data_IF_554598313676
#
_entry.id   IF_554598313676
#
_cell.length_a   1.000
_cell.length_b   1.000
_cell.length_c   1.000
_cell.angle_alpha   90.00
_cell.angle_beta   90.00
_cell.angle_gamma   90.00
#
_symmetry.space_group_name_H-M   'P 1'
#
loop_
_entity.id
_entity.type
_entity.pdbx_description
1 polymer ?
#
# COMPACT_ATOMS: atom_id res chain seq x y z
N UNK A 1 -42.87 58.93 4.64
CA UNK A 1 -42.24 57.85 3.96
C UNK A 1 -40.87 57.44 4.45
N UNK A 2 -40.79 56.32 4.79
CA UNK A 2 -39.22 56.14 5.62
C UNK A 2 -39.31 54.52 5.04
N UNK A 3 -37.97 54.15 4.44
CA UNK A 3 -37.87 52.83 3.82
C UNK A 3 -37.10 51.99 4.55
N UNK A 4 -37.02 51.28 5.17
CA UNK A 4 -36.60 50.12 6.26
C UNK A 4 -36.17 49.46 5.07
N UNK A 5 -34.43 49.50 5.64
CA UNK A 5 -33.89 48.53 4.41
C UNK A 5 -33.56 47.51 5.93
N UNK A 6 -34.51 45.89 4.94
CA UNK A 6 -34.20 44.94 5.36
C UNK A 6 -32.40 44.25 4.74
N UNK A 7 -31.37 44.03 6.03
CA UNK A 7 -30.45 43.30 5.60
C UNK A 7 -30.94 41.92 5.54
N UNK A 8 -31.27 41.12 4.81
CA UNK A 8 -31.20 39.87 4.91
C UNK A 8 -29.82 39.20 4.77
N UNK A 9 -29.81 38.54 5.63
CA UNK A 9 -28.14 37.82 5.71
C UNK A 9 -28.75 36.64 5.64
N UNK A 10 -28.59 35.92 4.62
CA UNK A 10 -28.34 34.65 4.14
C UNK A 10 -27.51 33.98 4.59
N UNK A 11 -27.61 32.75 5.52
CA UNK A 11 -26.93 31.98 6.23
C UNK A 11 -26.20 30.62 5.74
N UNK A 12 -25.02 31.29 4.80
CA UNK A 12 -24.06 30.60 4.68
C UNK A 12 -23.21 29.75 6.19
N UNK A 13 -23.87 29.27 6.91
CA UNK A 13 -23.38 28.78 8.38
C UNK A 13 -22.61 27.04 8.91
N UNK A 14 -23.85 26.55 7.80
CA UNK A 14 -23.84 25.11 8.41
C UNK A 14 -23.00 24.27 7.82
N UNK A 15 -22.26 24.62 6.41
CA UNK A 15 -21.11 23.58 6.18
C UNK A 15 -19.77 24.72 6.22
N UNK A 16 -19.25 25.48 6.91
CA UNK A 16 -18.21 26.27 7.73
C UNK A 16 -18.24 25.89 9.13
N UNK A 17 -19.70 25.27 9.92
CA UNK A 17 -18.93 24.96 11.22
C UNK A 17 -19.15 23.48 10.89
N UNK A 18 -19.48 22.95 10.55
CA UNK A 18 -19.14 21.43 9.90
C UNK A 18 -18.39 20.82 9.92
N UNK A 19 -17.34 21.75 8.70
CA UNK A 19 -16.10 21.48 8.16
C UNK A 19 -14.71 21.19 9.40
N UNK A 20 -15.11 22.60 10.21
CA UNK A 20 -14.29 22.96 11.52
C UNK A 20 -14.16 21.72 12.69
N UNK A 21 -15.54 21.54 12.52
CA UNK A 21 -15.27 19.92 14.05
C UNK A 21 -14.43 18.80 13.20
N UNK A 22 -15.00 18.62 11.52
CA UNK A 22 -14.14 17.57 10.87
C UNK A 22 -13.02 17.70 11.03
N UNK A 23 -12.66 18.98 10.81
CA UNK A 23 -10.72 19.59 10.80
C UNK A 23 -10.40 18.70 12.13
N UNK A 24 -11.20 20.00 13.82
CA UNK A 24 -10.80 19.27 14.86
C UNK A 24 -10.37 18.10 14.45
N UNK A 25 -11.35 17.22 14.73
CA UNK A 25 -11.55 15.58 14.61
C UNK A 25 -10.37 14.64 14.14
N UNK A 26 -10.25 15.29 12.83
CA UNK A 26 -9.38 14.70 11.90
C UNK A 26 -7.35 14.96 12.20
N UNK A 27 -7.21 16.31 13.05
CA UNK A 27 -6.25 16.24 13.92
C UNK A 27 -6.26 15.77 15.04
N UNK A 28 -7.10 15.75 15.45
CA UNK A 28 -6.79 14.89 17.16
C UNK A 28 -6.60 13.25 16.93
N UNK A 29 -7.39 12.78 15.66
CA UNK A 29 -7.10 11.43 15.56
C UNK A 29 -5.62 11.01 14.93
N UNK A 30 -5.29 11.75 14.13
CA UNK A 30 -4.06 11.76 13.16
C UNK A 30 -2.59 12.32 14.11
N UNK A 31 -3.01 12.90 15.09
CA UNK A 31 -2.29 13.59 15.47
C UNK A 31 -1.62 14.49 14.99
N UNK A 32 -2.06 15.58 14.19
CA UNK A 32 -1.33 16.40 13.21
C UNK A 32 -1.18 17.58 14.09
N UNK A 33 -0.06 18.15 13.37
CA UNK A 33 1.25 19.41 14.37
C UNK A 33 1.18 20.04 13.30
N UNK A 34 1.08 21.36 13.01
CA UNK A 34 1.65 21.82 12.23
C UNK A 34 2.34 23.38 12.66
N UNK A 35 3.06 23.37 11.34
CA UNK A 35 4.79 24.55 11.92
C UNK A 35 4.24 25.85 12.16
N UNK A 36 3.29 26.38 11.55
CA UNK A 36 2.60 27.82 12.05
C UNK A 36 1.28 27.61 11.46
N UNK A 37 0.56 28.82 12.20
CA UNK A 37 -1.45 29.71 12.02
C UNK A 37 -1.27 29.35 10.13
N UNK A 38 -0.65 29.85 9.32
CA UNK A 38 -0.28 29.52 8.32
C UNK A 38 -0.49 28.69 7.30
N UNK A 39 0.32 27.65 8.04
CA UNK A 39 0.50 26.05 7.41
C UNK A 39 -0.18 25.42 7.76
N UNK A 40 -1.37 25.62 8.95
CA UNK A 40 -2.52 24.80 9.27
C UNK A 40 -3.60 25.63 8.63
N UNK A 41 -3.99 26.58 8.08
CA UNK A 41 -4.49 27.29 7.47
C UNK A 41 -4.48 27.09 6.28
N UNK A 42 -3.29 26.78 5.30
CA UNK A 42 -3.34 25.75 4.05
C UNK A 42 -3.69 24.43 4.51
N UNK A 43 -3.52 23.91 5.38
CA UNK A 43 -3.63 22.43 5.48
C UNK A 43 -4.97 21.92 5.49
N UNK A 44 -5.37 23.02 6.47
CA UNK A 44 -7.16 23.20 5.99
C UNK A 44 -7.83 23.23 4.98
N UNK A 45 -7.01 24.17 4.23
CA UNK A 45 -8.36 24.44 3.32
C UNK A 45 -8.06 23.09 1.82
N UNK A 46 -7.08 22.43 2.05
CA UNK A 46 -6.69 21.46 1.58
C UNK A 46 -7.62 20.15 1.93
N UNK A 47 -7.76 20.34 2.85
CA UNK A 47 -8.39 19.12 3.71
C UNK A 47 -9.90 19.30 3.15
N UNK A 48 -10.42 20.41 3.41
CA UNK A 48 -11.96 20.79 2.82
C UNK A 48 -11.91 20.29 0.98
N UNK A 49 -11.15 20.49 0.60
CA UNK A 49 -10.96 20.21 -0.67
C UNK A 49 -11.13 19.05 -1.05
N UNK A 50 -10.26 17.81 -0.48
CA UNK A 50 -10.18 16.72 -0.44
C UNK A 50 -11.36 15.90 0.26
N UNK A 51 -12.16 17.03 1.17
CA UNK A 51 -13.57 16.23 1.83
C UNK A 51 -14.67 16.69 0.44
N UNK A 52 -14.65 17.20 -0.08
CA UNK A 52 -15.50 17.53 -1.20
C UNK A 52 -15.18 16.47 -2.11
N UNK A 53 -14.02 15.95 -2.51
CA UNK A 53 -13.76 14.78 -3.52
C UNK A 53 -14.42 13.70 -2.59
N UNK A 54 -13.85 13.43 -1.33
CA UNK A 54 -14.80 11.96 -1.03
C UNK A 54 -16.05 12.27 -0.82
N UNK A 55 -16.91 13.49 -0.72
CA UNK A 55 -18.31 13.53 -0.74
C UNK A 55 -18.95 13.27 -2.14
N UNK A 56 -18.26 13.71 -3.21
CA UNK A 56 -19.01 13.59 -4.85
C UNK A 56 -18.84 12.10 -4.98
N UNK A 57 -17.50 11.36 -4.94
CA UNK A 57 -16.90 10.36 -5.12
C UNK A 57 -17.71 8.98 -4.26
N UNK A 58 -18.52 9.37 -2.87
CA UNK A 58 -19.04 8.46 -2.26
C UNK A 58 -20.89 8.46 -2.64
N UNK A 59 -20.79 9.55 -3.53
CA UNK A 59 -22.47 10.18 -3.89
C UNK A 59 -22.35 8.78 -5.27
N UNK A 60 -21.45 8.69 -5.90
CA UNK A 60 -20.94 7.57 -7.42
C UNK A 60 -21.34 6.31 -6.22
N UNK A 61 -20.27 6.10 -5.76
CA UNK A 61 -20.63 4.88 -4.62
C UNK A 61 -22.25 4.36 -4.39
N UNK A 62 -22.95 5.39 -3.58
CA UNK A 62 -24.31 5.05 -3.56
C UNK A 62 -25.30 4.65 -4.24
N UNK A 63 -24.81 5.18 -5.85
CA UNK A 63 -25.73 5.59 -6.81
C UNK A 63 -25.25 4.09 -7.43
N UNK A 64 -24.14 3.38 -7.02
CA UNK A 64 -23.86 1.91 -7.91
C UNK A 64 -22.96 2.13 -9.29
N UNK A 65 -22.39 3.52 -9.62
CA UNK A 65 -21.06 4.10 -10.11
C UNK A 65 -19.81 3.47 -9.99
N UNK A 66 -19.48 3.83 -8.95
CA UNK A 66 -18.31 3.24 -8.05
C UNK A 66 -18.70 1.69 -7.57
N UNK A 67 -17.28 1.10 -7.17
CA UNK A 67 -17.28 -0.52 -6.45
C UNK A 67 -16.82 -0.05 -4.97
N UNK A 68 -16.29 1.01 -4.59
CA UNK A 68 -15.06 1.71 -3.86
C UNK A 68 -15.81 3.38 -3.53
N UNK A 69 -15.45 3.15 -1.76
CA UNK A 69 -15.82 4.47 -1.48
C UNK A 69 -14.61 5.21 -0.69
N UNK A 70 -14.68 6.44 -0.73
CA UNK A 70 -13.32 7.01 0.06
C UNK A 70 -13.79 7.04 1.27
N UNK A 71 -12.93 8.28 2.17
CA UNK A 71 -12.66 7.94 3.55
C UNK A 71 -11.78 8.89 3.82
N UNK A 72 -11.78 9.89 5.36
CA UNK A 72 -10.92 10.85 5.91
C UNK A 72 -9.63 10.04 6.43
N UNK A 73 -8.76 10.06 5.80
CA UNK A 73 -7.45 9.04 6.58
C UNK A 73 -6.62 10.04 6.92
N UNK A 74 -5.23 9.72 7.44
CA UNK A 74 -3.69 10.45 7.25
C UNK A 74 -3.75 11.12 6.24
N UNK A 75 -4.25 11.08 5.12
CA UNK A 75 -3.73 11.85 4.12
C UNK A 75 -4.41 12.92 3.69
N UNK A 76 -5.80 12.72 4.28
CA UNK A 76 -6.88 14.31 3.72
C UNK A 76 -6.44 15.23 4.03
N UNK A 77 -4.89 16.06 4.48
CA UNK A 77 -4.34 17.69 4.32
C UNK A 77 -3.35 17.23 3.31
N UNK A 78 -3.23 16.57 2.45
CA UNK A 78 -2.42 16.68 1.44
C UNK A 78 -2.66 16.93 -0.32
N UNK A 79 -2.24 17.66 -0.72
CA UNK A 79 -2.44 17.48 -2.27
C UNK A 79 -2.51 16.25 -2.98
N UNK A 80 -2.95 16.24 -4.00
CA UNK A 80 -1.80 15.26 -4.88
C UNK A 80 -0.48 14.99 -5.24
N UNK A 81 -0.12 16.29 -5.69
CA UNK A 81 1.35 16.28 -5.74
C UNK A 81 1.89 15.56 -4.89
N UNK A 82 2.10 16.13 -3.68
CA UNK A 82 2.22 15.93 -2.50
C UNK A 82 1.98 14.34 -1.77
N UNK A 83 0.89 13.94 -2.36
CA UNK A 83 0.74 12.63 -1.58
C UNK A 83 1.85 11.56 -3.15
N UNK A 84 1.97 11.69 -4.25
CA UNK A 84 2.58 11.42 -4.96
C UNK A 84 3.92 11.42 -4.56
N UNK A 85 4.60 12.28 -4.62
CA UNK A 85 5.61 12.31 -4.18
C UNK A 85 6.33 11.57 -2.83
N UNK A 86 5.59 11.23 -2.17
CA UNK A 86 5.65 10.17 -0.96
C UNK A 86 5.94 8.90 -1.91
N UNK A 87 5.05 8.47 -2.84
CA UNK A 87 4.89 7.25 -4.08
C UNK A 87 6.77 7.46 -4.15
N UNK A 88 7.01 6.08 -3.61
CA UNK A 88 8.88 6.17 -3.80
C UNK A 88 8.61 5.47 -5.16
N UNK A 89 9.11 5.93 -6.50
CA UNK A 89 9.19 5.14 -7.70
C UNK A 89 9.95 3.96 -8.32
N UNK A 90 9.56 3.06 -8.56
CA UNK A 90 10.55 2.23 -8.94
C UNK A 90 11.02 2.50 -10.31
N UNK A 91 11.94 3.83 -10.49
CA UNK A 91 13.19 4.18 -11.50
C UNK A 91 14.54 2.79 -11.68
N UNK A 92 14.67 2.99 -12.88
CA UNK A 92 14.92 1.80 -13.28
C UNK A 92 15.80 0.65 -12.52
N UNK A 93 14.84 -0.53 -13.12
CA UNK A 93 15.40 -1.81 -12.86
C UNK A 93 16.71 -2.20 -13.35
N UNK A 94 17.88 -2.58 -12.42
CA UNK A 94 18.78 -3.70 -13.38
C UNK A 94 18.14 -4.80 -13.22
N UNK A 95 17.44 -5.83 -13.74
CA UNK A 95 17.08 -7.07 -13.73
C UNK A 95 17.90 -7.96 -13.90
N UNK A 96 19.39 -7.67 -14.07
CA UNK A 96 20.25 -8.87 -13.91
C UNK A 96 20.49 -9.54 -13.30
N UNK A 97 20.47 -11.07 -13.68
CA UNK A 97 21.18 -12.11 -12.54
C UNK A 97 20.01 -12.30 -11.83
N UNK A 98 19.69 -13.54 -11.92
CA UNK A 98 19.23 -14.71 -10.70
C UNK A 98 17.33 -14.54 -10.90
N UNK A 99 16.78 -14.26 -11.54
CA UNK A 99 15.14 -14.35 -11.26
C UNK A 99 15.21 -15.56 -12.54
N UNK A 100 14.47 -16.22 -12.02
CA UNK A 100 13.96 -17.72 -12.54
C UNK A 100 12.19 -16.72 -12.96
N UNK A 101 11.91 -16.99 -14.49
CA UNK A 101 10.56 -17.01 -14.52
C UNK A 101 9.49 -18.09 -13.71
N UNK A 102 8.63 -18.08 -13.09
CA UNK A 102 8.28 -19.05 -12.45
C UNK A 102 7.77 -20.21 -13.80
N UNK A 103 8.02 -21.32 -13.54
CA UNK A 103 6.99 -21.99 -14.58
C UNK A 103 5.88 -22.37 -13.99
N UNK A 104 4.52 -21.65 -14.69
CA UNK A 104 3.23 -21.74 -14.33
C UNK A 104 2.02 -23.23 -15.08
N UNK A 105 3.15 -24.24 -15.04
CA UNK A 105 1.97 -24.84 -15.56
C UNK A 105 0.41 -24.21 -15.00
N UNK A 106 -0.34 -24.52 -16.45
CA UNK A 106 -1.51 -23.76 -16.01
C UNK A 106 -2.41 -24.54 -14.89
N UNK A 107 -2.88 -23.91 -14.11
CA UNK A 107 -4.11 -24.16 -13.15
C UNK A 107 -4.78 -25.77 -13.47
N UNK A 108 -4.16 -26.23 -12.44
CA UNK A 108 -4.72 -27.91 -12.93
C UNK A 108 -6.17 -28.34 -12.28
N UNK A 109 -6.94 -27.42 -12.05
CA UNK A 109 -8.47 -26.94 -11.41
C UNK A 109 -8.77 -26.98 -10.03
N UNK A 110 -7.39 -27.09 -9.42
CA UNK A 110 -7.71 -27.52 -8.05
C UNK A 110 -7.44 -25.85 -6.97
N UNK A 111 -7.50 -25.04 -8.02
CA UNK A 111 -7.25 -23.72 -6.83
C UNK A 111 -8.67 -23.08 -6.68
N UNK A 112 -8.60 -22.84 -5.24
CA UNK A 112 -9.65 -22.42 -4.90
C UNK A 112 -10.66 -20.55 -5.47
N UNK A 113 -11.42 -20.67 -4.92
CA UNK A 113 -12.26 -19.51 -5.39
C UNK A 113 -11.94 -18.16 -4.61
N UNK A 114 -11.98 -18.32 -3.16
CA UNK A 114 -11.33 -16.82 -2.65
C UNK A 114 -10.30 -17.95 -1.65
N UNK A 115 -9.15 -17.33 -1.29
CA UNK A 115 -8.18 -17.34 -0.28
C UNK A 115 -8.30 -15.90 0.57
N UNK A 116 -7.72 -16.18 1.87
CA UNK A 116 -6.82 -15.09 2.59
C UNK A 116 -6.05 -15.74 3.79
N UNK A 117 -5.06 -15.81 3.41
CA UNK A 117 -3.77 -16.05 4.32
C UNK A 117 -4.03 -15.45 5.72
N UNK A 118 -4.56 -14.71 6.03
CA UNK A 118 -4.32 -13.83 7.27
C UNK A 118 -5.61 -14.86 8.16
N UNK A 119 -6.29 -15.88 7.42
CA UNK A 119 -7.15 -16.47 7.96
C UNK A 119 -6.38 -17.79 8.94
N UNK A 120 -5.28 -18.34 8.40
CA UNK A 120 -4.32 -19.04 8.88
C UNK A 120 -3.29 -18.61 10.02
N UNK A 121 -3.07 -17.46 10.21
CA UNK A 121 -1.46 -16.57 10.72
C UNK A 121 -0.73 -16.20 9.64
N UNK A 122 -0.61 -16.53 8.58
CA UNK A 122 0.35 -16.59 7.85
C UNK A 122 1.00 -15.09 6.78
N UNK A 123 0.23 -13.73 7.60
CA UNK A 123 0.54 -12.55 7.93
C UNK A 123 0.52 -11.99 8.25
N UNK A 124 2.01 -10.96 8.81
CA UNK A 124 2.31 -10.53 9.60
C UNK A 124 1.53 -8.86 9.76
N UNK A 125 1.58 -8.61 11.25
CA UNK A 125 0.28 -7.29 11.45
C UNK A 125 0.69 -5.62 10.38
N UNK A 126 0.03 -5.43 9.80
CA UNK A 126 0.27 -3.88 8.94
C UNK A 126 0.80 -3.29 9.89
N UNK A 127 2.12 -2.75 9.10
CA UNK A 127 3.00 -2.03 9.47
C UNK A 127 2.90 -0.22 8.69
N UNK A 128 3.36 0.78 9.32
CA UNK A 128 3.84 1.84 8.76
C UNK A 128 4.66 2.10 8.01
N UNK A 129 5.11 3.02 7.09
CA UNK A 129 6.55 3.07 6.09
C UNK A 129 6.45 4.40 6.59
N UNK A 130 5.33 5.45 7.28
CA UNK A 130 5.59 7.06 7.41
C UNK A 130 6.02 7.78 6.18
N UNK A 131 6.72 8.98 6.38
CA UNK A 131 7.05 8.92 5.09
C UNK A 131 8.20 8.78 4.57
N UNK A 132 8.64 7.46 4.82
CA UNK A 132 10.03 7.26 3.79
C UNK A 132 9.35 5.85 2.61
N UNK A 133 9.96 6.01 1.46
CA UNK A 133 9.44 5.40 0.67
C UNK A 133 9.73 4.24 0.33
N UNK A 134 9.91 3.16 1.69
CA UNK A 134 10.38 1.67 1.86
C UNK A 134 9.08 1.14 1.47
N UNK A 135 8.20 0.95 0.72
CA UNK A 135 7.32 0.19 0.59
C UNK A 135 7.29 -0.98 -0.21
N UNK A 136 8.91 -1.63 -1.16
CA UNK A 136 9.40 -2.07 -1.71
C UNK A 136 10.01 -3.22 -0.31
N UNK A 137 10.74 -2.85 0.76
CA UNK A 137 10.69 -3.41 1.86
C UNK A 137 9.86 -4.40 2.45
N UNK A 138 9.02 -3.27 2.85
CA UNK A 138 7.46 -4.42 3.35
C UNK A 138 6.43 -5.25 2.04
N UNK A 139 6.73 -5.06 0.78
CA UNK A 139 6.14 -5.88 0.08
C UNK A 139 6.99 -7.53 0.10
N UNK A 140 8.37 -7.07 -0.01
CA UNK A 140 9.25 -8.29 -0.34
C UNK A 140 9.76 -8.91 1.02
N UNK A 141 10.08 -8.05 2.30
CA UNK A 141 9.87 -9.48 3.61
C UNK A 141 8.29 -9.71 3.85
N UNK A 142 7.17 -9.44 3.61
CA UNK A 142 5.98 -9.74 3.96
C UNK A 142 5.95 -11.07 3.08
N UNK A 143 6.60 -11.10 1.95
CA UNK A 143 6.46 -12.43 1.14
C UNK A 143 7.21 -12.97 1.92
N UNK A 144 8.56 -13.22 1.82
CA UNK A 144 9.72 -13.95 3.03
C UNK A 144 8.94 -14.04 4.50
N UNK A 145 8.49 -13.15 5.33
CA UNK A 145 7.60 -13.80 6.60
C UNK A 145 6.77 -14.73 5.87
N UNK A 146 5.87 -14.58 5.17
CA UNK A 146 4.65 -15.74 4.37
C UNK A 146 5.59 -17.04 4.28
N UNK A 147 6.34 -16.97 3.22
CA UNK A 147 7.08 -18.46 2.82
C UNK A 147 7.65 -19.16 3.86
N UNK A 148 8.08 -18.06 5.27
CA UNK A 148 8.33 -19.22 6.01
C UNK A 148 7.53 -19.86 7.06
N UNK A 149 6.23 -18.75 7.40
CA UNK A 149 5.11 -19.51 8.15
C UNK A 149 4.62 -20.81 7.53
N UNK A 150 4.42 -20.93 5.95
CA UNK A 150 3.97 -21.73 5.23
C UNK A 150 5.02 -22.91 5.41
N UNK A 151 6.26 -22.87 5.12
CA UNK A 151 7.66 -23.90 5.54
C UNK A 151 7.09 -24.70 6.46
N UNK A 152 7.31 -23.60 7.72
CA UNK A 152 7.41 -24.08 9.56
C UNK A 152 6.75 -23.83 9.95
N UNK A 153 5.30 -23.08 9.67
CA UNK A 153 4.37 -22.90 10.77
C UNK A 153 4.74 -21.83 12.04
N UNK A 154 5.91 -21.56 12.19
CA UNK A 154 6.61 -20.05 12.57
C UNK A 154 6.28 -18.55 11.85
N UNK A 155 5.26 -17.81 12.51
CA UNK A 155 5.31 -16.19 11.86
C UNK A 155 6.44 -15.63 12.35
N UNK A 156 7.35 -15.15 11.70
CA UNK A 156 8.42 -14.12 11.81
C UNK A 156 8.04 -13.00 11.85
N UNK A 157 8.80 -11.74 12.17
CA UNK A 157 8.67 -10.43 11.52
C UNK A 157 10.23 -10.02 11.34
N UNK A 158 10.88 -9.74 10.42
CA UNK A 158 12.00 -9.17 9.74
C UNK A 158 11.96 -7.52 9.99
N UNK A 159 13.33 -7.23 10.49
CA UNK A 159 13.59 -5.73 10.29
C UNK A 159 13.60 -4.86 8.98
N UNK A 160 12.90 -4.35 8.52
CA UNK A 160 12.42 -3.15 7.91
C UNK A 160 13.90 -2.47 8.20
N UNK A 161 14.08 -1.87 8.86
CA UNK A 161 14.89 -0.89 9.07
C UNK A 161 16.75 -1.21 8.87
N UNK A 162 16.85 -2.55 8.75
CA UNK A 162 18.13 -3.52 8.68
C UNK A 162 18.54 -3.46 7.00
N UNK A 163 17.15 -3.69 6.34
CA UNK A 163 17.14 -3.88 5.03
C UNK A 163 17.71 -2.26 4.45
N UNK A 164 16.72 -1.63 5.07
CA UNK A 164 16.79 -0.29 4.67
C UNK A 164 18.40 1.07 5.04
N UNK A 165 19.02 0.03 5.97
CA UNK A 165 19.95 0.55 6.63
C UNK A 165 21.32 0.11 5.78
N UNK A 166 21.27 -1.11 5.17
CA UNK A 166 21.94 -2.40 4.66
C UNK A 166 22.31 -2.38 3.21
N UNK A 167 20.86 -1.61 2.81
CA UNK A 167 20.73 -2.22 1.04
C UNK A 167 21.78 -1.64 0.37
N UNK A 168 22.58 -1.99 -0.51
CA UNK A 168 23.22 -1.42 -1.18
C UNK A 168 22.49 -1.46 -3.28
N UNK A 169 21.84 -2.06 -3.39
CA UNK A 169 21.20 -2.08 -4.87
C UNK A 169 19.78 -0.86 -4.57
N UNK A 170 19.15 -0.67 -3.18
CA UNK A 170 17.75 0.28 -3.35
C UNK A 170 18.47 1.40 -3.28
N UNK A 171 17.57 2.71 -2.99
CA UNK A 171 18.00 4.09 -3.17
C UNK A 171 17.37 4.63 -1.87
N UNK A 172 17.36 3.45 -0.47
CA UNK A 172 16.51 3.73 0.95
C UNK A 172 14.91 4.23 0.69
N UNK A 173 15.46 5.67 1.25
CA UNK A 173 13.93 6.12 1.41
C UNK A 173 13.06 6.79 0.31
N UNK A 174 14.10 6.88 -0.96
CA UNK A 174 14.05 7.58 -2.24
C UNK A 174 12.84 6.24 -2.99
N UNK A 175 13.00 5.01 -3.21
CA UNK A 175 12.39 4.05 -3.69
C UNK A 175 13.00 2.80 -4.02
N UNK A 176 12.74 1.66 -4.30
CA UNK A 176 13.40 0.34 -4.56
C UNK A 176 12.74 -0.57 -4.76
N UNK A 177 13.13 -1.87 -5.40
CA UNK A 177 12.67 -2.54 -5.92
C UNK A 177 12.78 -3.98 -5.14
N UNK A 178 10.86 -4.96 -4.98
CA UNK A 178 11.30 -5.92 -4.05
C UNK A 178 12.69 -7.33 -4.67
N UNK A 179 12.71 -7.13 -5.68
CA UNK A 179 13.92 -8.12 -6.52
C UNK A 179 14.82 -7.99 -5.46
N UNK A 180 15.65 -6.19 -6.02
CA UNK A 180 17.09 -6.20 -4.90
C UNK A 180 17.17 -6.44 -3.41
N UNK A 181 15.63 -6.26 -2.65
CA UNK A 181 15.47 -6.64 -1.47
C UNK A 181 16.03 -8.14 -1.06
N UNK A 182 15.59 -8.95 -1.67
CA UNK A 182 16.05 -10.56 -2.13
C UNK A 182 17.14 -10.60 -2.68
N UNK A 183 18.21 -9.95 -3.50
CA UNK A 183 19.28 -9.95 -3.59
C UNK A 183 20.08 -9.53 -2.27
N UNK A 184 19.85 -8.43 -1.77
CA UNK A 184 20.54 -7.83 -0.66
C UNK A 184 20.67 -8.87 0.75
N UNK A 185 19.66 -9.69 0.98
CA UNK A 185 19.15 -11.11 1.95
C UNK A 185 19.81 -11.86 1.42
N UNK A 186 19.63 -12.49 -0.05
CA UNK A 186 20.38 -13.87 -0.26
C UNK A 186 22.31 -13.09 0.04
N UNK A 187 22.85 -12.30 -0.10
CA UNK A 187 24.12 -11.69 0.25
C UNK A 187 24.90 -11.73 1.95
N UNK A 188 23.77 -10.69 2.17
CA UNK A 188 23.88 -10.00 4.03
C UNK A 188 23.12 -10.86 4.57
N UNK A 189 21.79 -11.66 4.77
CA UNK A 189 21.06 -12.32 5.30
C UNK A 189 20.19 -10.94 6.32
N UNK A 190 19.10 -11.62 7.16
CA UNK A 190 17.88 -10.93 7.50
C UNK A 190 18.17 -11.07 8.39
N UNK A 191 17.55 -9.76 9.73
CA UNK A 191 17.52 -10.08 11.05
C UNK A 191 15.96 -9.88 11.41
N UNK A 192 15.43 -10.60 12.63
CA UNK A 192 14.33 -10.18 13.45
C UNK A 192 14.39 -8.70 13.68
N UNK A 193 12.90 -8.08 13.45
CA UNK A 193 12.61 -6.96 14.10
C UNK A 193 13.34 -6.42 15.62
N UNK A 194 12.89 -7.62 16.20
CA UNK A 194 13.48 -7.86 17.42
C UNK A 194 15.09 -7.48 17.79
N UNK A 195 15.69 -7.56 16.89
CA UNK A 195 17.37 -7.90 16.94
C UNK A 195 18.05 -6.83 16.41
N UNK A 196 17.17 -5.96 16.00
CA UNK A 196 17.63 -4.44 15.33
C UNK A 196 17.02 -3.46 15.86
N UNK A 197 17.62 -2.08 15.88
CA UNK A 197 17.04 -1.18 15.61
C UNK A 197 15.74 -0.75 15.44
N UNK A 198 14.81 -0.61 16.04
CA UNK A 198 13.11 0.62 15.58
C UNK A 198 13.18 0.82 14.50
N UNK A 199 12.49 0.95 13.73
CA UNK A 199 11.97 1.52 12.48
C UNK A 199 12.30 3.26 12.48
N UNK A 200 12.90 3.96 11.92
CA UNK A 200 13.28 5.36 12.01
C UNK A 200 12.91 6.08 11.17
N UNK A 201 12.27 5.90 9.88
CA UNK A 201 11.38 6.45 8.41
C UNK A 201 12.86 7.45 7.98
N UNK A 202 14.09 6.35 8.05
CA UNK A 202 15.05 7.13 7.28
C UNK A 202 16.24 6.01 7.48
N UNK A 203 17.19 6.61 6.43
CA UNK A 203 18.33 5.30 6.34
C UNK A 203 19.25 5.85 7.28
N UNK A 204 19.92 5.15 8.11
CA UNK A 204 20.62 4.72 9.32
C UNK A 204 22.06 4.15 9.24
N UNK A 205 22.87 4.47 9.90
CA UNK A 205 24.54 3.20 9.49
C UNK A 205 24.15 2.16 9.37
N UNK A 206 24.43 1.13 8.46
CA UNK A 206 24.12 -0.28 8.54
C UNK A 206 25.16 -0.62 9.97
N UNK A 207 24.24 -1.21 10.73
CA UNK A 207 24.87 -1.93 11.92
C UNK A 207 25.20 -3.49 12.09
N UNK A 208 24.44 -4.18 11.26
CA UNK A 208 24.47 -5.79 11.70
C UNK A 208 24.07 -6.00 10.12
N UNK A 209 24.98 -7.56 9.76
CA UNK A 209 24.23 -8.01 8.62
C UNK A 209 23.79 -9.70 9.54
N UNK A 210 22.92 -10.12 8.84
CA UNK A 210 21.82 -11.34 9.31
C UNK A 210 22.30 -12.57 9.13
N UNK A 211 21.50 -13.86 9.51
CA UNK A 211 22.60 -14.86 9.33
C UNK A 211 20.69 -15.91 8.64
N UNK A 212 19.81 -15.22 8.79
CA UNK A 212 18.75 -15.74 8.42
C UNK A 212 18.10 -15.74 6.60
N UNK A 213 18.03 -16.65 6.13
CA UNK A 213 17.88 -16.66 4.73
C UNK A 213 18.77 -16.27 3.83
N UNK A 214 20.15 -16.27 4.09
CA UNK A 214 21.07 -16.26 3.20
C UNK A 214 21.17 -16.99 2.00
N UNK A 215 21.57 -16.55 1.05
CA UNK A 215 21.54 -17.51 -0.09
C UNK A 215 20.51 -17.88 -0.92
N UNK A 216 18.70 -17.29 -0.43
CA UNK A 216 17.72 -17.53 -1.26
C UNK A 216 17.57 -16.68 -2.63
N UNK A 217 16.49 -17.33 -3.40
CA UNK A 217 16.38 -16.70 -4.52
C UNK A 217 14.87 -16.36 -4.84
N UNK A 218 14.61 -15.46 -5.80
CA UNK A 218 13.30 -15.29 -5.87
C UNK A 218 12.75 -15.60 -7.45
N UNK A 219 11.47 -16.05 -7.58
CA UNK A 219 10.85 -16.17 -8.86
C UNK A 219 9.96 -15.16 -9.62
N UNK A 220 10.14 -14.45 -10.62
CA UNK A 220 9.28 -13.69 -11.00
C UNK A 220 7.49 -14.31 -11.58
N UNK A 221 6.82 -13.88 -11.43
CA UNK A 221 5.66 -14.51 -11.50
C UNK A 221 5.20 -13.73 -12.81
N UNK A 222 4.87 -14.47 -14.08
CA UNK A 222 4.19 -14.12 -15.71
C UNK A 222 3.42 -13.10 -15.22
N UNK A 223 3.30 -12.04 -15.70
CA UNK A 223 2.90 -11.06 -16.01
C UNK A 223 1.04 -11.23 -16.63
N UNK A 224 0.45 -11.56 -15.66
CA UNK A 224 -0.65 -12.37 -16.10
C UNK A 224 -1.51 -12.58 -14.78
N UNK A 225 -2.74 -11.96 -14.94
CA UNK A 225 -3.79 -11.80 -13.40
C UNK A 225 -3.95 -13.36 -12.85
N UNK A 226 -3.95 -14.38 -14.14
CA UNK A 226 -4.36 -15.94 -13.80
C UNK A 226 -3.28 -16.27 -13.17
N UNK A 227 -1.63 -16.22 -13.66
CA UNK A 227 -0.44 -16.28 -13.06
C UNK A 227 -0.34 -16.04 -11.82
N UNK A 228 -0.68 -15.06 -11.54
CA UNK A 228 -0.77 -14.23 -10.13
C UNK A 228 -1.37 -14.98 -9.29
N UNK A 229 -2.83 -15.23 -9.27
CA UNK A 229 -4.02 -15.71 -8.79
C UNK A 229 -3.42 -17.66 -8.11
N UNK A 230 -2.57 -17.93 -9.56
CA UNK A 230 -2.26 -19.61 -9.34
C UNK A 230 -1.21 -19.18 -8.15
N UNK A 231 0.33 -17.99 -8.61
CA UNK A 231 1.24 -17.97 -7.38
C UNK A 231 0.73 -17.84 -5.83
N UNK A 232 -0.63 -16.87 -5.97
CA UNK A 232 -0.85 -16.69 -4.48
C UNK A 232 -1.62 -18.08 -4.02
N UNK A 233 -2.05 -18.63 -4.81
CA UNK A 233 -3.02 -20.09 -4.42
C UNK A 233 -2.07 -21.35 -3.57
N UNK A 234 -1.15 -21.33 -4.92
CA UNK A 234 0.03 -22.53 -4.33
C UNK A 234 1.05 -22.14 -3.31
N UNK A 235 1.76 -21.07 -3.75
CA UNK A 235 2.36 -20.51 -2.97
C UNK A 235 2.43 -19.28 -1.72
N UNK A 236 1.28 -18.84 -1.38
CA UNK A 236 0.81 -17.76 -0.68
C UNK A 236 1.07 -16.49 -1.31
N UNK A 237 1.34 -15.32 0.03
CA UNK A 237 1.47 -14.17 -0.17
C UNK A 237 2.81 -13.14 -1.27
N UNK A 238 2.46 -12.91 -2.24
CA UNK A 238 3.36 -12.31 -3.59
C UNK A 238 3.05 -10.97 -3.33
N UNK A 239 4.50 -10.09 -2.95
CA UNK A 239 4.57 -9.03 -3.67
C UNK A 239 4.20 -8.35 -4.66
N UNK A 240 3.75 -7.27 -4.98
CA UNK A 240 3.27 -7.04 -6.46
C UNK A 240 3.73 -5.24 -6.16
N UNK A 241 3.75 -4.90 -7.51
CA UNK A 241 3.71 -3.29 -7.81
C UNK A 241 2.69 -2.58 -8.10
N UNK A 242 2.50 -1.57 -7.79
CA UNK A 242 1.38 -1.06 -8.41
C UNK A 242 1.57 0.86 -8.77
N UNK A 243 0.18 1.09 -9.60
CA UNK A 243 -0.10 2.86 -9.79
C UNK A 243 -0.43 3.17 -8.51
N UNK A 244 -0.21 3.42 -7.17
CA UNK A 244 -1.21 4.09 -6.08
C UNK A 244 -1.42 5.58 -5.87
N UNK A 245 -0.96 5.91 -7.27
CA UNK A 245 -1.33 8.04 -7.49
C UNK A 245 -2.70 8.24 -7.12
N UNK A 246 -3.28 7.28 -6.73
CA UNK A 246 -5.02 8.12 -6.61
C UNK A 246 -5.43 7.26 -5.39
N UNK A 247 -4.90 6.17 -4.92
CA UNK A 247 -5.22 5.65 -3.70
C UNK A 247 -5.42 6.08 -2.46
N UNK A 248 -4.64 7.33 -2.03
CA UNK A 248 -5.02 7.83 -0.72
C UNK A 248 -6.11 8.48 -0.01
N UNK A 249 -7.17 7.99 -1.01
CA UNK A 249 -8.55 8.50 -0.35
C UNK A 249 -9.45 6.99 -0.14
N UNK A 250 -9.08 6.24 -0.77
CA UNK A 250 -9.39 4.55 -0.26
C UNK A 250 -9.86 3.98 1.11
N UNK A 251 -11.08 3.72 1.32
CA UNK A 251 -11.77 3.62 2.74
C UNK A 251 -12.21 1.99 2.97
N UNK A 252 -12.81 1.88 1.23
CA UNK A 252 -13.16 0.43 1.30
C UNK A 252 -14.02 -0.02 0.16
N UNK A 253 -14.63 -1.13 0.26
CA UNK A 253 -15.12 -1.75 -1.09
C UNK A 253 -14.04 -1.95 -1.99
N UNK A 254 -14.31 -2.81 -3.39
CA UNK A 254 -13.37 -3.01 -4.27
C UNK A 254 -12.72 -1.90 -5.13
N UNK A 255 -11.74 -1.50 -4.91
CA UNK A 255 -10.85 -0.45 -5.66
C UNK A 255 -10.68 -0.42 -7.22
N UNK A 256 -11.47 0.10 -8.09
CA UNK A 256 -11.07 0.68 -9.50
C UNK A 256 -10.56 1.65 -9.76
N UNK A 257 -9.83 2.14 -10.32
CA UNK A 257 -9.72 3.30 -10.96
C UNK A 257 -8.97 3.45 -12.12
N UNK A 258 -10.02 3.84 -13.37
CA UNK A 258 -9.46 4.21 -15.13
C UNK A 258 -8.44 4.77 -15.04
N UNK A 259 -8.23 6.10 -14.40
CA UNK A 259 -6.68 7.17 -14.18
C UNK A 259 -5.43 6.07 -13.75
N UNK A 260 -5.59 5.26 -13.27
CA UNK A 260 -4.15 3.98 -13.06
C UNK A 260 -3.33 4.17 -14.42
N UNK A 261 -2.29 4.51 -14.15
CA UNK A 261 -1.04 4.16 -15.11
C UNK A 261 -0.87 2.86 -15.02
N UNK A 262 -0.99 1.62 -16.31
CA UNK A 262 -0.58 0.35 -15.98
C UNK A 262 1.02 0.28 -16.66
N UNK A 263 1.69 1.53 -16.67
CA UNK A 263 3.21 1.22 -17.25
C UNK A 263 3.75 2.39 -16.23
N UNK A 264 3.31 2.87 -15.04
CA UNK A 264 4.05 3.72 -13.76
C UNK A 264 4.03 2.72 -12.61
N UNK A 265 4.36 1.72 -12.23
CA UNK A 265 4.07 1.57 -10.37
C UNK A 265 4.89 2.59 -10.28
N UNK A 266 4.20 2.69 -8.74
CA UNK A 266 5.14 3.78 -7.88
C UNK A 266 5.03 3.18 -6.52
N UNK A 267 4.20 2.46 -6.20
CA UNK A 267 4.06 1.87 -4.53
C UNK A 267 4.01 -0.07 -5.09
N UNK A 268 4.62 -0.53 -3.42
CA UNK A 268 4.89 -2.08 -3.46
C UNK A 268 3.74 -2.57 -2.63
N UNK A 269 2.76 -3.43 -2.80
CA UNK A 269 1.87 -3.95 -1.74
C UNK A 269 1.90 -5.68 -1.52
N UNK A 270 1.68 -6.75 -0.50
CA UNK A 270 1.60 -7.67 -0.51
C UNK A 270 -0.09 -8.41 -0.67
N UNK A 271 -0.18 -9.02 -1.91
CA UNK A 271 -1.33 -9.72 -2.47
C UNK A 271 -1.40 -11.34 -1.09
N UNK A 272 -2.37 -10.64 -0.50
CA UNK A 272 -2.39 -11.77 0.98
C UNK A 272 -3.48 -13.03 0.75
N UNK A 273 -4.50 -12.48 -0.77
CA UNK A 273 -5.67 -13.15 -1.06
C UNK A 273 -6.27 -12.49 -2.15
N UNK A 274 -7.20 -13.36 -2.34
CA UNK A 274 -8.66 -12.69 -3.19
C UNK A 274 -9.99 -13.58 -3.30
N UNK A 275 -10.48 -13.11 -3.43
CA UNK A 275 -12.51 -13.05 -3.58
C UNK A 275 -13.22 -12.18 -4.56
N UNK A 276 -14.55 -12.64 -4.25
CA UNK A 276 -15.69 -11.69 -4.89
C UNK A 276 -16.31 -10.97 -4.04
N UNK A 277 -16.92 -10.02 -3.76
CA UNK A 277 -17.66 -9.50 -3.54
C UNK A 277 -18.90 -8.27 -4.31
N UNK A 278 -20.08 -8.73 -3.92
CA UNK A 278 -21.10 -7.91 -4.86
C UNK A 278 -20.68 -8.04 -6.22
N UNK A 279 -20.11 -8.92 -6.76
CA UNK A 279 -20.32 -9.66 -7.95
C UNK A 279 -18.77 -8.46 -8.97
N UNK A 280 -17.92 -8.42 -7.70
CA UNK A 280 -16.62 -7.80 -8.08
C UNK A 280 -15.39 -8.35 -7.95
N UNK A 281 -14.73 -9.09 -8.77
CA UNK A 281 -13.47 -9.50 -8.74
C UNK A 281 -12.54 -8.73 -7.84
N UNK A 282 -11.70 -9.27 -6.59
CA UNK A 282 -10.49 -8.39 -6.13
C UNK A 282 -9.41 -9.59 -6.04
N UNK A 283 -8.26 -8.66 -5.35
CA UNK A 283 -6.94 -8.96 -5.12
C UNK A 283 -7.00 -8.09 -3.79
N UNK A 284 -7.13 -9.03 -2.39
CA UNK A 284 -6.50 -8.75 -1.01
C UNK A 284 -5.04 -8.42 -0.86
N UNK A 285 -4.37 -7.14 -0.64
CA UNK A 285 -3.41 -6.80 -0.50
C UNK A 285 -3.22 -5.66 0.75
N UNK A 286 -2.27 -6.34 1.64
CA UNK A 286 -1.67 -5.45 2.27
C UNK A 286 -0.63 -4.31 2.22
N UNK A 287 -1.24 -3.27 2.79
CA UNK A 287 -0.33 -1.86 2.85
C UNK A 287 0.47 -1.81 3.59
N UNK A 288 1.26 -0.48 3.67
CA UNK A 288 2.37 -0.46 4.62
C UNK A 288 2.14 1.36 4.85
N UNK A 289 0.77 1.66 4.86
CA UNK A 289 0.48 2.79 5.51
C UNK A 289 -0.16 2.62 6.76
N UNK A 290 -0.25 2.22 8.07
CA UNK A 290 -0.62 1.94 9.11
C UNK A 290 -2.53 1.75 9.14
N UNK A 291 -2.74 1.00 9.98
CA UNK A 291 -4.28 0.05 10.16
C UNK A 291 -5.43 1.51 9.72
N UNK A 292 -4.92 2.74 10.34
CA UNK A 292 -5.80 3.81 9.31
C UNK A 292 -6.15 4.19 8.23
N UNK A 293 -5.11 3.43 7.47
CA UNK A 293 -5.61 3.69 5.68
C UNK A 293 -6.01 2.20 5.32
N UNK A 294 -7.57 2.49 4.54
CA UNK A 294 -8.43 1.58 3.83
C UNK A 294 -9.19 0.78 5.37
N UNK A 295 -8.56 -0.44 4.55
CA UNK A 295 -9.79 -1.56 5.75
C UNK A 295 -8.86 -2.23 6.15
N UNK A 296 -8.60 -1.43 7.57
CA UNK A 296 -7.65 -2.02 8.47
C UNK A 296 -6.33 -1.90 7.96
N UNK A 297 -5.72 -1.04 6.84
CA UNK A 297 -4.52 -1.10 6.00
C UNK A 297 -4.67 -1.99 5.47
N UNK A 298 -5.67 -2.88 4.82
CA UNK A 298 -5.93 -3.00 3.37
C UNK A 298 -6.53 -2.76 2.57
N UNK A 299 -6.45 -3.31 0.80
CA UNK A 299 -7.13 -2.53 -0.01
C UNK A 299 -7.09 -4.13 -0.77
N UNK A 300 -8.81 -4.06 -0.78
CA UNK A 300 -9.37 -5.29 -1.95
C UNK A 300 -9.08 -4.21 -3.59
N UNK A 301 -8.43 -4.38 -4.61
CA UNK A 301 -7.74 -4.11 -5.62
C UNK A 301 -8.59 -4.49 -6.47
N UNK A 302 -9.07 -4.02 -7.76
CA UNK A 302 -9.93 -4.97 -8.78
C UNK A 302 -9.29 -6.02 -9.49
N UNK A 303 -9.49 -7.60 -9.42
CA UNK A 303 -8.86 -8.42 -9.97
C UNK A 303 -9.74 -8.70 -11.16
N UNK A 304 -9.29 -9.54 -12.65
CA UNK A 304 -9.75 -9.57 -13.63
C UNK A 304 -10.10 -8.03 -14.66
N UNK A 305 -9.31 -7.21 -14.54
CA UNK A 305 -10.18 -6.27 -14.47
C UNK A 305 -9.02 -5.26 -15.32
N UNK A 306 -8.62 -5.82 -16.98
CA UNK A 306 -7.89 -5.24 -17.37
C UNK A 306 -6.44 -4.81 -16.59
N UNK A 307 -5.71 -5.45 -15.40
CA UNK A 307 -4.58 -5.79 -14.63
C UNK A 307 -4.84 -4.24 -14.10
N UNK A 308 -5.83 -3.81 -13.07
CA UNK A 308 -5.98 -2.61 -13.16
C UNK A 308 -4.85 -2.07 -12.25
N UNK A 309 -4.09 -1.05 -12.36
CA UNK A 309 -3.19 0.04 -11.78
C UNK A 309 -1.77 -1.06 -11.78
N UNK A 310 -1.60 -1.82 -12.89
CA UNK A 310 -0.26 -2.06 -13.37
C UNK A 310 -0.51 -4.38 -12.07
N UNK A 311 -0.91 -4.21 -11.09
CA UNK A 311 -1.32 -4.82 -10.02
C UNK A 311 0.14 -6.51 -10.48
N UNK A 312 -0.63 -7.34 -11.76
CA UNK A 312 0.07 -8.28 -11.92
C UNK A 312 1.52 -8.03 -13.19
N UNK A 313 1.87 -6.91 -13.13
CA UNK A 313 2.80 -6.22 -14.21
C UNK A 313 4.28 -6.91 -13.63
N UNK A 314 4.39 -7.02 -12.70
CA UNK A 314 6.27 -7.30 -11.80
C UNK A 314 5.97 -8.37 -10.75
N UNK A 315 5.00 -9.63 -10.50
CA UNK A 315 4.77 -10.15 -9.13
C UNK A 315 5.53 -11.04 -8.96
N UNK A 316 6.53 -10.72 -7.14
CA UNK A 316 7.63 -11.75 -6.77
C UNK A 316 7.03 -12.47 -5.89
N UNK A 317 8.14 -13.66 -5.71
CA UNK A 317 8.07 -14.81 -4.38
C UNK A 317 9.40 -15.13 -4.25
N UNK A 318 9.82 -15.18 -3.16
CA UNK A 318 11.17 -15.49 -2.85
C UNK A 318 11.19 -17.23 -2.44
N UNK A 319 12.00 -17.93 -2.55
CA UNK A 319 12.70 -19.23 -2.36
C UNK A 319 13.50 -19.51 -1.43
N UNK A 320 12.68 -19.85 -0.41
CA UNK A 320 13.67 -19.88 0.82
C UNK A 320 14.30 -21.29 1.19
#
# INVERSE_FOLDING_TARGET
>A
MGTILIFVCLFFIPDALTNTKEWTNFKEKFGKDYKSTLDEQRRFSIFQENLKIIEAHNEDYRNGKSTYYMGVNQFADMTQEEFINRLGPARNMDISGHSRIMDISTDDGNIPESIDWREIGAVTPVANQGECGSCYIYGALGSIESQHFLKSGKLINLSVQQILDCDEYNNGCIGGWPASVYKQIRENGAVLSEDYQSYQENVGQCQANGTLFKGIGYLSVPRNENALKTAVATYGPVSVEIDASYLNKYSGGVYFNASCNANMANHVLLVVGYGTENGQDYWLARNSWGTTFGIEGYVKMARNRNNNCAIANAPTLPIL
#
